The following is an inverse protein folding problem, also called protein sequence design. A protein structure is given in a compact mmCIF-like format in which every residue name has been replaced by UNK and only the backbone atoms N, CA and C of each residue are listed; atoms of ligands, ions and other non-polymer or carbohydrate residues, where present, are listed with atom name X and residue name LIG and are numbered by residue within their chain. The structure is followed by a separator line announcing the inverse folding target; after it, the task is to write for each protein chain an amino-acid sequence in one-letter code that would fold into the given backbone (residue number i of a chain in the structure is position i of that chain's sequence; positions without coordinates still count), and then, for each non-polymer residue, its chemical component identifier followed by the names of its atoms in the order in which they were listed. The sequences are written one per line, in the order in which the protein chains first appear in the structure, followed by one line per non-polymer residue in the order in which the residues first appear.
data_IF_903071165833
#
_entry.id   IF_903071165833
#
_cell.length_a   1.000
_cell.length_b   1.000
_cell.length_c   1.000
_cell.angle_alpha   90.00
_cell.angle_beta   90.00
_cell.angle_gamma   90.00
#
_symmetry.space_group_name_H-M   'P 1'
#
loop_
_entity.id
_entity.type
_entity.pdbx_description
1 polymer ?
#
# COMPACT_ATOMS: atom_id res chain seq x y z
N UNK A 1 34.09 -72.53 7.59
CA UNK A 1 32.97 -71.04 6.92
C UNK A 1 33.79 -70.61 5.64
N UNK A 2 32.56 -71.34 4.94
CA UNK A 2 33.23 -71.18 3.53
C UNK A 2 32.34 -69.66 2.80
N UNK A 3 32.78 -68.46 2.77
CA UNK A 3 32.31 -67.29 2.59
C UNK A 3 31.91 -67.70 0.72
N UNK A 4 30.25 -67.16 1.11
CA UNK A 4 30.14 -67.36 -0.67
C UNK A 4 29.77 -66.13 -1.34
N UNK A 5 30.39 -66.40 -2.38
CA UNK A 5 30.84 -65.27 -3.63
C UNK A 5 29.12 -64.60 -3.97
N UNK A 6 28.42 -65.15 -3.79
CA UNK A 6 27.34 -63.81 -4.15
C UNK A 6 27.20 -63.06 -3.33
N UNK A 7 27.39 -62.94 -2.17
CA UNK A 7 27.37 -61.47 -1.34
C UNK A 7 27.79 -60.22 -1.83
N UNK A 8 28.93 -60.59 -2.35
CA UNK A 8 29.94 -59.29 -2.75
C UNK A 8 29.52 -58.65 -3.83
N UNK A 9 28.74 -59.69 -4.91
CA UNK A 9 28.63 -59.16 -6.37
C UNK A 9 27.43 -58.31 -6.25
N UNK A 10 26.16 -58.67 -5.22
CA UNK A 10 24.86 -57.61 -4.69
C UNK A 10 25.05 -56.61 -3.85
N UNK A 11 25.84 -56.84 -2.72
CA UNK A 11 26.66 -55.37 -2.54
C UNK A 11 27.08 -53.93 -3.51
N UNK A 12 28.33 -54.63 -4.98
CA UNK A 12 28.42 -53.70 -5.33
C UNK A 12 27.70 -53.08 -6.41
N UNK A 13 26.63 -53.71 -6.97
CA UNK A 13 25.27 -54.01 -7.84
C UNK A 13 24.75 -52.61 -7.26
N UNK A 14 24.11 -52.71 -5.70
CA UNK A 14 22.91 -51.97 -4.88
C UNK A 14 24.08 -50.38 -5.07
N UNK A 15 25.09 -50.48 -4.62
CA UNK A 15 25.56 -49.21 -3.97
C UNK A 15 26.13 -48.22 -5.56
N UNK A 16 26.27 -49.10 -6.85
CA UNK A 16 26.08 -48.39 -8.14
C UNK A 16 25.20 -47.66 -8.73
N UNK A 17 23.65 -48.96 -8.31
CA UNK A 17 22.65 -47.98 -8.44
C UNK A 17 22.00 -47.47 -7.36
N UNK A 18 22.14 -47.26 -5.85
CA UNK A 18 22.18 -46.30 -5.02
C UNK A 18 22.83 -44.74 -5.61
N UNK A 19 24.27 -44.78 -6.23
CA UNK A 19 24.96 -43.54 -6.89
C UNK A 19 24.18 -43.14 -8.54
N UNK A 20 23.61 -44.12 -8.91
CA UNK A 20 23.01 -44.15 -10.48
C UNK A 20 21.80 -43.25 -10.14
N UNK A 21 21.07 -43.52 -9.00
CA UNK A 21 19.83 -42.81 -8.84
C UNK A 21 20.14 -41.48 -7.91
N UNK A 22 21.09 -41.79 -7.14
CA UNK A 22 21.49 -40.29 -6.65
C UNK A 22 21.86 -39.06 -7.67
N UNK A 23 22.80 -39.55 -8.84
CA UNK A 23 23.10 -38.60 -9.99
C UNK A 23 21.78 -38.50 -10.66
N UNK A 24 21.00 -39.26 -10.95
CA UNK A 24 19.91 -38.96 -11.87
C UNK A 24 18.96 -38.13 -10.89
N UNK A 25 18.72 -38.07 -9.37
CA UNK A 25 17.48 -37.02 -8.47
C UNK A 25 18.34 -36.20 -8.78
N UNK A 26 19.59 -35.70 -8.85
CA UNK A 26 20.52 -34.32 -8.85
C UNK A 26 20.43 -33.57 -10.75
N UNK A 27 20.41 -34.65 -11.69
CA UNK A 27 20.25 -34.24 -12.61
C UNK A 27 18.42 -34.18 -13.15
N UNK A 28 18.19 -34.21 -12.51
CA UNK A 28 16.29 -34.29 -13.14
C UNK A 28 15.51 -32.80 -12.30
N UNK A 29 16.29 -32.02 -11.28
CA UNK A 29 15.48 -30.90 -10.59
C UNK A 29 15.94 -29.86 -12.27
N UNK A 30 14.73 -29.65 -12.90
CA UNK A 30 14.97 -28.45 -13.56
C UNK A 30 15.46 -27.20 -12.68
N UNK A 31 16.12 -26.30 -12.81
CA UNK A 31 16.77 -25.03 -12.44
C UNK A 31 16.17 -24.61 -11.60
N UNK A 32 15.96 -24.80 -10.19
CA UNK A 32 14.89 -24.63 -9.50
C UNK A 32 15.25 -23.16 -9.11
N UNK A 33 13.96 -22.35 -9.73
CA UNK A 33 13.60 -21.02 -9.54
C UNK A 33 13.91 -20.84 -8.03
N UNK A 34 15.18 -20.35 -7.98
CA UNK A 34 15.39 -19.81 -6.27
C UNK A 34 14.34 -19.05 -6.21
N UNK A 35 13.35 -19.34 -4.77
CA UNK A 35 12.42 -18.99 -4.50
C UNK A 35 12.07 -17.15 -4.68
N UNK A 36 11.48 -16.74 -5.50
CA UNK A 36 11.86 -15.59 -6.09
C UNK A 36 11.63 -14.40 -4.84
N UNK A 37 12.36 -13.94 -4.37
CA UNK A 37 13.06 -12.81 -3.22
C UNK A 37 11.45 -11.77 -3.36
N UNK A 38 10.68 -11.82 -2.54
CA UNK A 38 9.31 -11.29 -2.34
C UNK A 38 9.90 -9.71 -2.59
N UNK A 39 9.22 -9.37 -3.68
CA UNK A 39 9.78 -7.59 -3.70
C UNK A 39 9.37 -6.68 -2.72
N UNK A 40 8.70 -7.30 -1.65
CA UNK A 40 8.49 -6.83 0.07
C UNK A 40 10.04 -6.94 0.48
N UNK A 41 10.69 -7.97 0.52
CA UNK A 41 11.77 -8.59 1.42
C UNK A 41 13.31 -7.59 0.37
N UNK A 42 13.48 -7.84 -0.54
CA UNK A 42 14.45 -6.60 -1.56
C UNK A 42 14.09 -5.56 -0.81
N UNK A 43 12.91 -4.74 -0.66
CA UNK A 43 12.86 -3.30 -0.48
C UNK A 43 12.76 -2.95 1.08
N UNK A 44 12.59 -3.64 1.85
CA UNK A 44 13.12 -3.84 3.55
C UNK A 44 14.19 -3.72 3.75
N UNK A 45 15.30 -5.17 2.91
CA UNK A 45 16.47 -5.39 3.10
C UNK A 45 17.33 -3.39 2.42
N UNK A 46 16.80 -2.89 1.52
CA UNK A 46 17.11 -1.47 0.99
C UNK A 46 16.76 -0.58 2.16
N UNK A 47 16.05 -0.22 2.72
CA UNK A 47 15.22 0.38 3.97
C UNK A 47 16.05 0.03 4.98
N UNK A 48 16.51 -0.83 5.62
CA UNK A 48 17.33 -1.23 6.37
C UNK A 48 18.87 -0.76 6.51
N UNK A 49 19.37 -0.71 5.13
CA UNK A 49 20.56 -0.46 4.80
C UNK A 49 20.38 0.71 4.37
N UNK A 50 19.36 1.63 4.27
CA UNK A 50 19.50 3.15 3.76
C UNK A 50 19.42 3.75 5.94
N UNK A 51 18.59 2.75 6.40
CA UNK A 51 18.37 3.15 7.43
C UNK A 51 19.18 3.88 8.33
N UNK A 52 20.45 2.95 8.65
CA UNK A 52 21.58 2.74 8.86
C UNK A 52 22.84 3.75 8.79
N UNK A 53 22.36 3.94 7.33
CA UNK A 53 23.37 4.88 6.34
C UNK A 53 23.30 6.79 6.95
N UNK A 54 21.51 6.86 7.19
CA UNK A 54 21.02 8.20 6.66
C UNK A 54 20.78 8.32 8.40
N UNK A 55 20.86 7.52 9.04
CA UNK A 55 19.99 7.59 10.39
C UNK A 55 18.47 8.34 10.57
N UNK A 56 17.60 7.70 9.50
CA UNK A 56 16.66 7.90 9.14
C UNK A 56 15.48 6.44 9.44
N UNK A 57 14.68 6.42 10.19
CA UNK A 57 13.48 5.38 10.69
C UNK A 57 13.26 4.67 9.46
N UNK A 58 13.75 3.02 9.10
CA UNK A 58 12.88 2.75 7.97
C UNK A 58 11.49 2.89 7.33
N UNK A 59 10.22 3.20 8.42
CA UNK A 59 9.16 3.35 8.46
C UNK A 59 8.68 4.30 7.34
N UNK A 60 9.79 5.66 7.42
CA UNK A 60 9.95 6.90 6.94
C UNK A 60 10.75 6.84 5.76
N UNK A 61 11.28 5.99 5.44
CA UNK A 61 12.06 5.77 4.10
C UNK A 61 10.72 4.81 2.68
N UNK A 62 10.51 3.73 3.94
CA UNK A 62 9.31 2.68 2.94
C UNK A 62 7.73 3.82 3.04
N UNK A 63 7.80 5.04 3.92
CA UNK A 63 6.77 5.82 3.63
C UNK A 63 6.58 6.84 2.56
N UNK A 64 8.15 7.33 2.27
CA UNK A 64 8.44 8.18 1.44
C UNK A 64 8.27 7.51 -0.06
N UNK A 65 8.92 5.69 -0.09
CA UNK A 65 9.04 5.37 -1.64
C UNK A 65 7.51 4.79 -1.76
N UNK A 66 6.52 4.39 -0.84
CA UNK A 66 5.25 4.23 -0.90
C UNK A 66 4.64 5.34 -1.29
N UNK A 67 4.79 6.79 -1.17
CA UNK A 67 4.08 7.55 -1.54
C UNK A 67 4.38 8.17 -2.92
N UNK A 68 5.68 8.05 -3.34
CA UNK A 68 6.02 8.09 -4.66
C UNK A 68 5.71 7.07 -5.46
N UNK A 69 5.29 5.83 -5.19
CA UNK A 69 4.68 5.35 -5.67
C UNK A 69 3.74 5.05 -6.46
N UNK A 70 2.56 5.98 -5.25
CA UNK A 70 1.16 6.31 -5.72
C UNK A 70 1.11 7.59 -6.65
N UNK A 71 2.02 8.13 -6.83
CA UNK A 71 2.22 9.49 -7.66
C UNK A 71 2.64 8.82 -9.28
N UNK A 72 3.93 8.00 -8.87
CA UNK A 72 4.15 7.46 -10.43
C UNK A 72 2.96 6.56 -10.81
N UNK A 73 1.80 5.90 -10.41
CA UNK A 73 1.27 4.89 -10.59
C UNK A 73 -0.30 6.27 -11.31
N UNK A 74 0.17 7.23 -10.77
CA UNK A 74 -1.46 8.18 -11.36
C UNK A 74 -0.95 9.03 -12.59
N UNK A 75 0.68 9.09 -12.63
CA UNK A 75 1.28 9.57 -14.01
C UNK A 75 2.61 9.51 -14.74
N UNK A 76 1.75 7.76 -14.58
CA UNK A 76 3.12 6.90 -15.29
C UNK A 76 3.76 7.67 -16.94
N UNK A 77 2.94 8.25 -17.65
CA UNK A 77 3.78 8.75 -18.83
C UNK A 77 5.12 9.75 -18.31
N UNK A 78 4.41 10.80 -17.71
CA UNK A 78 5.19 11.72 -16.50
C UNK A 78 6.38 11.50 -15.67
N UNK A 79 5.94 10.57 -15.24
CA UNK A 79 7.35 9.76 -13.93
C UNK A 79 7.07 8.28 -14.04
N UNK A 80 8.16 7.67 -15.40
CA UNK A 80 7.83 6.62 -15.46
C UNK A 80 9.41 6.21 -14.40
N UNK A 81 8.69 4.83 -14.58
CA UNK A 81 9.65 3.43 -13.40
C UNK A 81 11.24 3.86 -13.90
N UNK A 82 12.08 4.49 -13.02
CA UNK A 82 13.08 4.28 -13.52
C UNK A 82 14.37 3.46 -12.86
N UNK A 83 14.27 3.48 -11.73
CA UNK A 83 14.88 1.60 -11.09
C UNK A 83 13.76 0.70 -11.25
N UNK A 84 14.48 -0.50 -10.58
CA UNK A 84 13.48 -1.58 -10.90
C UNK A 84 12.68 -2.16 -9.53
N UNK A 85 13.17 -1.34 -8.59
CA UNK A 85 12.26 -1.81 -7.09
C UNK A 85 11.64 -0.62 -6.56
N UNK A 86 12.48 0.66 -6.35
CA UNK A 86 12.14 1.90 -6.00
C UNK A 86 10.51 2.61 -7.00
N UNK A 87 9.94 3.04 -6.29
CA UNK A 87 9.02 4.19 -7.05
C UNK A 87 9.06 5.56 -7.10
N UNK A 88 10.21 6.24 -6.76
CA UNK A 88 10.96 6.93 -7.05
C UNK A 88 11.47 7.32 -8.18
N UNK A 89 10.67 8.78 -8.50
CA UNK A 89 11.23 9.67 -9.58
C UNK A 89 11.67 11.19 -9.09
N UNK A 90 12.91 11.44 -9.68
CA UNK A 90 13.55 12.75 -9.72
C UNK A 90 13.62 13.11 -11.21
N UNK A 91 13.24 14.46 -11.17
CA UNK A 91 13.57 15.39 -12.79
C UNK A 91 14.79 15.28 -13.15
N UNK A 92 15.20 15.25 -14.58
CA UNK A 92 16.83 15.15 -14.38
C UNK A 92 17.25 16.12 -14.25
N UNK A 93 16.64 17.71 -14.38
CA UNK A 93 16.87 18.79 -14.27
C UNK A 93 17.36 19.07 -12.70
N UNK A 94 16.25 18.61 -11.56
CA UNK A 94 16.54 18.23 -10.04
C UNK A 94 17.34 17.47 -10.04
N UNK A 95 17.96 16.64 -10.66
CA UNK A 95 19.23 15.44 -10.00
C UNK A 95 20.27 16.00 -10.48
N UNK A 96 20.36 16.43 -11.72
CA UNK A 96 22.20 17.13 -12.02
C UNK A 96 22.04 18.31 -11.75
N UNK A 97 20.94 19.33 -11.32
CA UNK A 97 20.76 20.66 -10.98
C UNK A 97 20.31 21.83 -12.02
N UNK A 98 19.84 22.60 -11.90
CA UNK A 98 18.77 23.37 -12.45
C UNK A 98 19.88 24.17 -14.06
N UNK A 99 20.63 24.22 -13.31
CA UNK A 99 21.88 24.95 -13.94
C UNK A 99 22.75 24.31 -14.74
N UNK A 100 22.53 22.98 -14.38
CA UNK A 100 23.88 22.22 -15.01
C UNK A 100 23.68 21.75 -16.52
N UNK A 101 24.41 22.14 -17.39
CA UNK A 101 24.39 22.10 -19.15
C UNK A 101 24.15 20.28 -19.42
N UNK A 102 24.29 19.63 -18.63
CA UNK A 102 23.85 17.98 -18.79
C UNK A 102 23.00 17.94 -17.49
N UNK A 103 21.78 17.25 -18.26
CA UNK A 103 20.71 17.11 -17.57
C UNK A 103 20.58 15.18 -16.90
N UNK A 104 21.26 14.77 -17.90
CA UNK A 104 21.54 13.09 -17.38
C UNK A 104 22.85 12.93 -16.51
N UNK A 105 23.91 14.00 -16.46
CA UNK A 105 25.15 13.74 -15.65
C UNK A 105 24.85 13.35 -13.96
N UNK A 106 25.82 12.62 -14.35
CA UNK A 106 25.96 11.16 -13.41
C UNK A 106 27.37 11.15 -12.62
N UNK A 107 27.92 12.08 -12.54
CA UNK A 107 28.84 12.50 -11.61
C UNK A 107 28.56 12.88 -10.48
N UNK A 108 28.91 12.56 -9.37
CA UNK A 108 28.67 13.28 -8.10
C UNK A 108 28.68 14.77 -7.77
N UNK A 109 30.66 14.84 -8.27
CA UNK A 109 31.28 15.98 -8.13
C UNK A 109 30.67 17.37 -8.96
N UNK A 110 29.72 17.01 -10.09
CA UNK A 110 29.47 17.83 -11.50
C UNK A 110 27.72 17.74 -11.17
N UNK A 111 26.99 16.73 -10.16
CA UNK A 111 26.11 17.36 -9.81
C UNK A 111 25.74 18.29 -8.53
N UNK A 112 27.08 17.98 -7.65
CA UNK A 112 26.50 18.77 -6.26
C UNK A 112 27.43 20.16 -6.88
N UNK A 113 28.19 20.52 -7.62
CA UNK A 113 28.36 22.20 -7.79
C UNK A 113 27.58 22.91 -8.59
N UNK A 114 26.28 22.12 -9.22
CA UNK A 114 25.22 22.95 -9.80
C UNK A 114 24.26 22.83 -8.91
N UNK A 115 24.12 22.31 -7.60
CA UNK A 115 23.43 22.02 -6.75
C UNK A 115 22.40 20.99 -7.19
N UNK A 116 22.54 20.18 -7.54
CA UNK A 116 21.36 19.20 -7.96
C UNK A 116 21.64 18.23 -6.58
N UNK A 117 20.69 17.30 -6.56
CA UNK A 117 20.52 16.38 -5.50
C UNK A 117 20.98 14.64 -5.57
N UNK A 118 21.41 14.67 -6.42
CA UNK A 118 21.98 13.30 -7.24
C UNK A 118 22.79 12.74 -6.66
N UNK A 119 22.90 11.82 -5.39
CA UNK A 119 24.20 11.07 -4.65
C UNK A 119 24.11 10.08 -5.16
N UNK A 120 25.38 9.37 -4.86
CA UNK A 120 26.27 7.91 -5.12
C UNK A 120 25.76 7.59 -3.30
N UNK A 121 24.79 6.73 -3.45
CA UNK A 121 24.32 6.28 -2.57
C UNK A 121 24.81 4.57 -2.17
N UNK A 122 25.21 4.02 -2.98
CA UNK A 122 25.97 2.45 -3.18
C UNK A 122 27.65 2.61 -3.07
N UNK A 123 28.22 4.12 -3.09
CA UNK A 123 29.40 3.95 -3.13
C UNK A 123 30.37 3.69 -4.56
N UNK A 124 29.25 3.10 -5.82
CA UNK A 124 30.45 2.80 -7.20
C UNK A 124 30.63 3.65 -8.34
N UNK A 125 30.83 5.14 -7.14
CA UNK A 125 31.45 6.21 -7.96
C UNK A 125 30.44 6.82 -8.75
N UNK A 126 29.27 6.75 -9.13
CA UNK A 126 28.04 7.57 -9.71
C UNK A 126 26.67 7.71 -9.12
N UNK A 127 26.48 9.08 -9.78
CA UNK A 127 24.90 8.99 -8.83
C UNK A 127 23.88 8.59 -9.79
N UNK A 128 23.36 7.46 -10.03
CA UNK A 128 23.04 7.38 -10.96
C UNK A 128 21.35 7.19 -10.69
N UNK A 129 20.40 7.62 -11.77
CA UNK A 129 19.16 7.85 -11.71
C UNK A 129 18.22 6.56 -11.82
N UNK A 130 18.92 5.97 -12.28
CA UNK A 130 18.31 4.46 -12.83
C UNK A 130 18.65 3.30 -11.38
N UNK A 131 19.47 3.66 -11.12
CA UNK A 131 19.93 2.68 -9.31
C UNK A 131 18.78 3.27 -8.50
N UNK A 132 17.93 1.54 -7.75
CA UNK A 132 17.49 2.08 -6.98
C UNK A 132 17.50 2.94 -4.96
N UNK A 133 18.80 2.29 -5.17
CA UNK A 133 19.77 2.77 -4.08
C UNK A 133 19.93 4.51 -4.13
N UNK A 134 20.49 4.42 -5.45
CA UNK A 134 20.90 6.60 -5.51
C UNK A 134 19.63 7.36 -5.20
N UNK A 135 18.88 6.48 -5.79
CA UNK A 135 17.41 7.81 -5.89
C UNK A 135 16.31 7.62 -4.66
N UNK A 136 16.97 6.73 -3.65
CA UNK A 136 16.38 6.88 -2.71
C UNK A 136 16.96 7.49 -1.72
N UNK A 137 18.67 7.06 -1.35
CA UNK A 137 19.12 8.16 -0.76
C UNK A 137 19.10 8.95 -0.83
N UNK A 138 19.52 9.86 -2.46
CA UNK A 138 19.69 11.08 -2.20
C UNK A 138 18.21 12.34 -2.22
N UNK A 139 17.41 11.30 -1.89
CA UNK A 139 15.72 12.00 -1.93
C UNK A 139 15.93 12.09 -0.54
N UNK A 140 16.14 10.67 0.44
CA UNK A 140 16.20 11.12 2.34
C UNK A 140 17.27 11.85 2.52
N UNK A 141 18.47 11.61 1.62
CA UNK A 141 19.62 12.92 2.25
C UNK A 141 19.11 14.41 2.27
N UNK A 142 17.96 14.80 1.68
CA UNK A 142 17.46 15.94 1.30
C UNK A 142 16.24 16.43 2.03
N UNK A 143 15.55 15.16 2.39
CA UNK A 143 14.72 15.21 3.41
C UNK A 143 14.68 15.47 4.72
N UNK A 144 16.09 14.33 5.04
CA UNK A 144 16.93 14.36 6.46
C UNK A 144 17.17 15.49 6.60
N UNK A 145 17.50 16.70 5.91
CA UNK A 145 17.99 17.72 6.24
C UNK A 145 18.06 18.95 7.64
N UNK A 146 16.93 18.60 7.89
CA UNK A 146 16.28 19.15 9.02
C UNK A 146 16.57 18.45 10.49
N UNK A 147 16.36 16.89 10.18
CA UNK A 147 16.87 16.36 11.35
C UNK A 147 16.09 15.18 11.40
N UNK A 148 16.26 13.88 11.46
CA UNK A 148 15.78 12.45 11.52
C UNK A 148 14.75 11.88 12.10
N UNK A 149 14.79 12.69 13.08
CA UNK A 149 13.49 12.40 14.33
C UNK A 149 11.94 12.38 13.54
N UNK A 150 11.10 11.90 14.58
CA UNK A 150 9.87 11.88 13.85
C UNK A 150 9.16 13.24 14.15
N UNK A 151 9.65 14.12 14.88
CA UNK A 151 9.22 15.53 14.85
C UNK A 151 9.88 16.45 13.72
N UNK A 152 10.80 16.33 13.09
CA UNK A 152 12.09 17.06 12.11
C UNK A 152 12.11 16.46 10.98
N UNK A 153 11.93 15.33 11.01
CA UNK A 153 11.71 14.78 9.65
C UNK A 153 10.33 15.37 8.34
N UNK A 154 9.28 15.45 8.90
CA UNK A 154 8.58 15.98 8.29
C UNK A 154 8.42 17.28 7.78
N UNK A 155 9.66 18.13 8.43
CA UNK A 155 10.18 19.86 8.16
C UNK A 155 10.83 19.35 6.90
N UNK A 156 11.40 18.37 6.44
CA UNK A 156 12.41 18.61 5.24
C UNK A 156 11.62 17.65 4.28
N UNK A 157 10.28 16.93 4.68
CA UNK A 157 9.63 16.39 4.03
C UNK A 157 8.74 17.44 3.07
N UNK A 158 8.37 18.55 3.84
CA UNK A 158 7.25 20.09 3.36
C UNK A 158 8.56 20.99 2.71
N UNK A 159 10.08 20.96 3.31
CA UNK A 159 10.97 21.55 2.01
C UNK A 159 10.97 20.98 0.69
N UNK A 160 11.04 19.86 0.89
CA UNK A 160 11.21 18.84 -1.02
C UNK A 160 10.29 18.79 -1.29
N UNK A 161 8.60 18.38 -1.07
CA UNK A 161 7.57 18.54 -1.82
C UNK A 161 6.57 20.28 -1.64
N UNK A 162 6.80 20.68 -0.78
CA UNK A 162 6.25 22.02 -0.54
C UNK A 162 4.62 22.28 -0.95
N UNK A 163 4.58 20.99 -0.47
CA UNK A 163 2.57 20.35 -0.07
C UNK A 163 2.52 19.77 1.05
N UNK A 164 1.53 20.59 2.08
CA UNK A 164 1.27 19.90 3.24
C UNK A 164 0.38 18.69 2.92
N UNK A 165 -0.30 18.42 2.05
CA UNK A 165 -0.97 16.75 2.00
C UNK A 165 0.24 15.81 1.62
N UNK A 166 1.24 15.91 0.69
CA UNK A 166 2.10 14.85 0.40
C UNK A 166 3.04 14.86 2.10
N UNK A 167 2.81 15.34 2.70
CA UNK A 167 3.52 15.11 3.87
C UNK A 167 2.79 14.38 5.16
N UNK A 168 1.76 14.94 5.16
CA UNK A 168 0.38 14.16 6.03
C UNK A 168 -0.05 12.67 5.23
N UNK A 169 0.51 12.69 3.86
CA UNK A 169 0.00 11.20 3.75
C UNK A 169 0.95 10.61 3.53
N UNK A 170 2.60 10.82 3.96
CA UNK A 170 3.45 10.29 4.46
C UNK A 170 4.10 9.82 6.07
N UNK A 171 3.44 10.96 6.44
CA UNK A 171 3.24 10.57 7.66
C UNK A 171 1.66 9.67 8.48
N UNK A 172 0.74 9.31 7.60
CA UNK A 172 0.17 8.39 7.95
C UNK A 172 0.96 6.89 7.40
N UNK A 173 1.16 6.85 6.21
CA UNK A 173 2.16 5.97 5.70
C UNK A 173 3.04 4.92 7.16
N UNK A 174 3.64 6.12 7.13
CA UNK A 174 4.99 5.45 8.23
C UNK A 174 4.29 5.11 9.87
N UNK A 175 3.11 5.42 10.29
CA UNK A 175 2.75 5.33 11.01
C UNK A 175 2.45 3.59 11.18
N UNK A 176 1.49 3.75 10.00
CA UNK A 176 1.15 2.06 9.83
C UNK A 176 2.49 1.23 9.31
N UNK A 177 3.22 1.54 8.66
CA UNK A 177 4.31 1.01 8.97
C UNK A 177 5.03 0.37 10.06
N UNK A 178 5.40 1.75 10.78
CA UNK A 178 5.61 1.39 12.24
C UNK A 178 4.92 0.75 13.56
N UNK A 179 3.13 0.61 12.77
CA UNK A 179 2.62 0.01 14.32
C UNK A 179 2.61 -1.79 13.17
N UNK A 180 3.32 -2.10 12.48
CA UNK A 180 2.64 -3.11 11.91
C UNK A 180 4.61 -4.22 11.52
N UNK A 181 5.40 -3.17 11.58
CA UNK A 181 6.57 -3.52 11.07
C UNK A 181 7.04 -4.70 9.34
N UNK A 182 6.42 -4.60 9.02
CA UNK A 182 6.45 -4.75 7.34
C UNK A 182 5.44 -4.50 6.46
N UNK A 183 6.06 -4.42 5.24
CA UNK A 183 5.36 -3.81 4.08
C UNK A 183 4.46 -4.44 3.31
N UNK A 184 4.30 -5.79 3.18
CA UNK A 184 3.29 -6.44 2.89
C UNK A 184 1.80 -6.17 3.57
N UNK A 185 1.21 -5.12 3.05
CA UNK A 185 -0.32 -4.55 4.07
C UNK A 185 -1.22 -3.82 2.87
N UNK A 186 -1.37 -4.75 2.29
CA UNK A 186 -2.13 -4.62 1.26
C UNK A 186 -3.54 -5.82 1.11
N UNK A 187 -3.96 -6.86 2.17
CA UNK A 187 -5.12 -6.96 2.17
C UNK A 187 -5.91 -6.59 2.63
N UNK A 188 -7.19 -7.03 1.98
CA UNK A 188 -8.44 -6.74 1.86
C UNK A 188 -9.62 -7.54 2.60
N UNK A 189 -10.74 -6.79 3.23
CA UNK A 189 -12.13 -7.53 3.33
C UNK A 189 -13.41 -7.05 2.73
N UNK A 190 -14.16 -7.75 2.50
CA UNK A 190 -15.26 -7.22 2.43
C UNK A 190 -16.02 -6.20 3.75
N UNK A 191 -16.53 -4.92 2.94
CA UNK A 191 -17.13 -4.14 4.54
C UNK A 191 -17.87 -4.69 5.24
N UNK A 192 -18.70 -5.64 4.87
CA UNK A 192 -19.77 -6.60 5.73
C UNK A 192 -19.61 -7.92 6.23
N UNK A 193 -20.12 -8.66 7.13
CA UNK A 193 -19.41 -10.17 7.46
C UNK A 193 -20.62 -10.35 6.38
N UNK A 194 -19.43 -11.98 6.01
CA UNK A 194 -20.42 -12.84 4.57
C UNK A 194 -21.63 -13.50 5.30
N UNK A 195 -21.78 -13.66 6.61
CA UNK A 195 -22.69 -14.22 7.48
C UNK A 195 -23.96 -13.38 7.96
N UNK A 196 -24.13 -12.22 7.33
CA UNK A 196 -24.75 -11.27 7.70
C UNK A 196 -25.91 -11.35 6.03
N UNK A 197 -27.39 -10.98 6.70
CA UNK A 197 -28.29 -11.07 5.11
C UNK A 197 -28.33 -9.51 4.37
N UNK A 198 -27.47 -9.38 3.86
CA UNK A 198 -27.19 -8.18 2.33
C UNK A 198 -26.99 -8.66 1.04
N UNK A 199 -27.62 -7.13 0.72
CA UNK A 199 -27.73 -7.40 -1.03
C UNK A 199 -26.63 -6.08 -1.69
N UNK A 200 -26.37 -6.15 -2.47
CA UNK A 200 -25.86 -5.23 -3.28
C UNK A 200 -25.67 -5.35 -4.79
N UNK A 201 -26.14 -3.99 -5.65
CA UNK A 201 -25.39 -4.61 -6.92
C UNK A 201 -24.80 -3.42 -7.79
N UNK A 202 -24.68 -3.36 -9.23
CA UNK A 202 -23.96 -2.49 -9.50
C UNK A 202 -24.73 -1.05 -9.07
N UNK A 203 -24.76 0.26 -8.53
CA UNK A 203 -25.43 1.59 -8.09
C UNK A 203 -24.73 2.65 -8.95
N UNK A 204 -23.31 2.48 -9.55
CA UNK A 204 -22.92 3.50 -10.10
C UNK A 204 -23.19 4.61 -10.98
N UNK A 205 -23.10 5.86 -11.19
CA UNK A 205 -23.91 6.48 -11.47
C UNK A 205 -25.49 6.95 -11.42
N UNK A 206 -25.81 5.73 -10.80
CA UNK A 206 -27.35 5.75 -10.72
C UNK A 206 -27.76 7.39 -10.11
N UNK A 207 -28.96 8.08 -10.62
CA UNK A 207 -29.55 9.37 -10.15
C UNK A 207 -29.63 9.31 -8.79
N UNK A 208 -28.87 10.41 -7.86
CA UNK A 208 -29.70 10.45 -6.52
C UNK A 208 -30.74 11.33 -6.25
N UNK A 209 -31.72 10.80 -6.21
CA UNK A 209 -33.22 11.49 -6.54
C UNK A 209 -33.22 12.29 -4.78
N UNK A 210 -33.37 13.33 -4.95
CA UNK A 210 -33.83 14.50 -4.14
C UNK A 210 -33.21 15.51 -4.94
N UNK A 211 -34.18 15.68 -6.15
CA UNK A 211 -33.93 17.45 -6.61
C UNK A 211 -32.60 17.86 -7.47
N UNK A 212 -31.99 16.76 -7.80
CA UNK A 212 -30.34 17.37 -8.24
C UNK A 212 -29.72 16.59 -9.09
N UNK A 213 -28.58 17.21 -10.06
CA UNK A 213 -28.00 16.20 -11.05
C UNK A 213 -26.68 15.66 -10.17
N UNK A 214 -27.01 14.88 -8.97
CA UNK A 214 -25.82 14.77 -8.52
C UNK A 214 -25.89 12.84 -8.92
N UNK A 215 -24.79 12.40 -9.37
CA UNK A 215 -24.46 10.91 -9.87
C UNK A 215 -24.09 10.57 -8.68
N UNK A 216 -24.72 8.56 -8.71
CA UNK A 216 -24.37 7.87 -7.21
C UNK A 216 -22.79 7.68 -7.26
N UNK A 217 -22.02 8.06 -6.47
CA UNK A 217 -20.64 8.20 -6.21
C UNK A 217 -19.81 6.75 -5.34
N UNK A 218 -20.45 5.50 -5.76
CA UNK A 218 -20.70 4.42 -4.71
C UNK A 218 -21.67 3.36 -5.20
N UNK A 219 -21.34 2.67 -4.02
CA UNK A 219 -22.18 0.81 -3.80
C UNK A 219 -23.03 0.89 -2.64
N UNK A 220 -24.09 0.82 -2.73
CA UNK A 220 -25.38 0.85 -1.63
C UNK A 220 -25.45 -0.84 -1.57
N UNK A 221 -25.03 -1.00 0.12
CA UNK A 221 -25.09 -2.87 0.27
C UNK A 221 -26.07 -2.61 1.54
N UNK A 222 -27.38 -2.96 0.87
CA UNK A 222 -28.52 -3.33 1.91
C UNK A 222 -27.96 -3.61 2.92
N UNK A 223 -28.34 -3.84 3.93
CA UNK A 223 -28.41 -4.89 5.46
C UNK A 223 -29.26 -4.22 6.45
N UNK A 224 -29.65 -5.02 7.49
CA UNK A 224 -30.05 -4.66 8.47
C UNK A 224 -29.44 -3.54 9.98
N UNK A 225 -30.54 -3.00 10.19
CA UNK A 225 -29.88 -1.96 10.68
C UNK A 225 -29.27 -2.90 12.29
N UNK A 226 -28.25 -1.96 12.45
CA UNK A 226 -26.76 -2.51 13.95
C UNK A 226 -26.02 -3.70 13.02
N UNK A 227 -25.92 -3.73 11.70
CA UNK A 227 -25.18 -4.75 11.06
C UNK A 227 -23.69 -4.42 11.06
N UNK A 228 -22.89 -5.17 11.58
CA UNK A 228 -21.28 -4.32 12.10
C UNK A 228 -21.16 -4.03 10.32
N UNK A 229 -19.85 -2.93 10.43
CA UNK A 229 -19.60 -2.81 9.38
C UNK A 229 -18.13 -2.31 9.43
N UNK A 230 -16.95 -2.99 8.73
CA UNK A 230 -15.61 -3.46 8.73
C UNK A 230 -14.69 -2.53 7.74
N UNK A 231 -13.63 -1.99 8.45
CA UNK A 231 -12.69 -1.68 7.24
C UNK A 231 -12.44 -2.63 5.98
N UNK A 232 -12.03 -2.24 4.75
CA UNK A 232 -11.81 -2.98 3.62
C UNK A 232 -10.25 -2.82 3.56
N UNK A 233 -9.57 -2.42 4.77
CA UNK A 233 -7.81 -2.01 3.92
C UNK A 233 -7.47 -1.92 5.74
N UNK A 234 -5.88 -2.23 5.33
CA UNK A 234 -5.18 -1.49 6.17
C UNK A 234 -5.12 0.03 6.02
N UNK A 235 -5.63 0.65 6.91
CA UNK A 235 -5.40 2.21 6.96
C UNK A 235 -5.50 3.22 7.84
N UNK A 236 -5.30 4.60 7.82
CA UNK A 236 -5.92 5.66 8.87
C UNK A 236 -6.98 5.99 8.53
N UNK A 237 -7.92 6.39 9.78
CA UNK A 237 -9.01 7.12 10.11
C UNK A 237 -8.89 8.63 9.67
N UNK A 238 -9.13 9.10 8.83
CA UNK A 238 -9.25 10.26 8.60
C UNK A 238 -10.18 11.40 9.03
N UNK A 239 -11.59 10.95 8.77
CA UNK A 239 -12.61 11.76 9.52
C UNK A 239 -13.07 10.41 9.96
N UNK A 240 -13.97 10.99 11.28
CA UNK A 240 -15.16 10.54 12.06
C UNK A 240 -16.53 11.53 12.30
N UNK A 241 -17.48 11.46 11.90
CA UNK A 241 -18.68 12.59 12.31
C UNK A 241 -19.63 12.58 11.42
N UNK A 242 -20.50 13.72 11.11
CA UNK A 242 -21.67 13.47 11.12
C UNK A 242 -21.25 14.78 9.51
N UNK A 243 -22.40 14.15 8.13
CA UNK A 243 -23.00 15.24 7.21
C UNK A 243 -23.93 15.31 6.72
N UNK A 244 -24.35 16.13 6.00
CA UNK A 244 -25.51 16.42 5.73
C UNK A 244 -26.50 15.16 5.07
N UNK A 245 -25.44 14.67 4.21
CA UNK A 245 -25.97 14.22 3.20
C UNK A 245 -25.61 12.03 3.34
N UNK A 246 -24.37 12.07 3.77
CA UNK A 246 -24.14 10.49 4.39
C UNK A 246 -24.40 10.46 5.84
N UNK A 247 -24.87 11.31 6.40
CA UNK A 247 -24.99 11.35 7.93
C UNK A 247 -23.52 10.52 8.79
N UNK A 248 -23.78 9.94 9.68
CA UNK A 248 -22.34 9.39 10.57
C UNK A 248 -21.89 8.73 9.51
N UNK A 249 -20.67 9.55 9.31
CA UNK A 249 -19.63 8.72 8.17
C UNK A 249 -18.41 8.47 8.81
N UNK A 250 -17.91 7.93 8.44
CA UNK A 250 -16.28 7.23 8.53
C UNK A 250 -15.56 7.39 7.29
N UNK A 251 -13.94 7.85 7.25
CA UNK A 251 -13.51 7.92 6.08
C UNK A 251 -11.94 7.13 6.53
N UNK A 252 -11.26 6.04 5.68
CA UNK A 252 -10.10 5.73 5.66
C UNK A 252 -9.61 6.09 4.42
N UNK A 253 -7.78 6.03 4.86
CA UNK A 253 -6.97 5.87 3.76
C UNK A 253 -5.87 4.92 3.94
N UNK A 254 -5.72 4.13 3.16
CA UNK A 254 -4.96 3.23 2.80
C UNK A 254 -3.45 3.49 2.11
N UNK A 255 -2.81 2.63 2.13
CA UNK A 255 -1.21 2.58 1.28
C UNK A 255 -1.24 2.74 -0.32
N UNK A 256 -1.61 2.82 -0.66
CA UNK A 256 -2.43 2.77 -2.09
C UNK A 256 -2.45 4.66 -2.56
N UNK A 257 -3.06 5.80 -1.54
CA UNK A 257 -3.68 6.66 -1.25
C UNK A 257 -5.45 6.32 -2.12
N UNK A 258 -5.91 5.13 -1.55
CA UNK A 258 -7.29 5.21 -1.74
C UNK A 258 -7.84 5.89 -0.27
N UNK A 259 -9.06 6.56 -0.44
CA UNK A 259 -10.11 6.96 0.35
C UNK A 259 -10.75 6.14 0.09
N UNK A 260 -11.80 5.37 1.62
CA UNK A 260 -12.70 4.38 1.70
C UNK A 260 -13.58 5.28 2.44
N UNK A 261 -15.02 5.27 1.86
CA UNK A 261 -16.06 6.25 2.50
C UNK A 261 -16.92 5.37 3.14
N UNK A 262 -17.35 5.45 3.99
CA UNK A 262 -18.63 4.68 4.58
C UNK A 262 -19.39 5.48 5.28
N UNK A 263 -20.63 5.54 4.79
CA UNK A 263 -21.81 6.29 5.26
C UNK A 263 -22.91 5.60 5.61
N UNK A 264 -24.30 6.60 6.67
CA UNK A 264 -25.22 6.01 6.92
C UNK A 264 -25.55 5.30 8.00
N UNK A 265 -24.54 5.35 8.59
CA UNK A 265 -23.78 4.46 9.72
C UNK A 265 -25.05 4.54 10.98
N UNK A 266 -25.19 3.60 12.24
CA UNK A 266 -26.22 4.05 12.95
C UNK A 266 -25.07 4.58 13.96
N UNK A 267 -23.97 3.87 14.54
CA UNK A 267 -22.82 4.86 15.43
C UNK A 267 -21.45 4.21 14.52
N UNK A 268 -20.79 4.56 15.53
CA UNK A 268 -18.98 4.11 15.24
C UNK A 268 -18.83 3.27 16.64
N UNK A 269 -17.70 2.38 16.12
CA UNK A 269 -17.03 2.00 17.39
C UNK A 269 -16.66 3.18 18.28
N UNK A 270 -16.67 2.90 19.87
CA UNK A 270 -16.27 4.09 20.38
C UNK A 270 -14.61 4.02 20.65
N UNK A 271 -14.34 3.12 20.94
CA UNK A 271 -12.68 2.75 20.81
C UNK A 271 -11.62 3.45 19.93
N UNK A 272 -12.80 3.59 18.45
CA UNK A 272 -12.03 4.63 17.91
C UNK A 272 -11.92 6.00 17.63
N UNK A 273 -11.19 6.83 17.21
CA UNK A 273 -10.75 8.10 16.67
C UNK A 273 -9.99 8.89 15.38
N UNK A 274 -10.39 9.79 14.94
CA UNK A 274 -9.62 10.09 14.03
C UNK A 274 -7.90 9.99 14.28
N UNK A 275 -7.21 9.76 13.41
CA UNK A 275 -5.68 9.31 13.48
C UNK A 275 -5.28 7.89 13.47
N UNK A 276 -6.64 6.63 14.32
CA UNK A 276 -6.01 5.83 14.82
C UNK A 276 -5.78 4.69 13.57
N UNK A 277 -4.91 3.88 13.05
CA UNK A 277 -4.95 2.60 12.40
C UNK A 277 -5.74 1.87 12.85
N UNK A 278 -6.49 1.52 11.13
CA UNK A 278 -7.29 0.33 11.03
C UNK A 278 -6.75 -1.15 10.61
N UNK A 279 -7.11 -2.39 10.56
CA UNK A 279 -7.30 -3.45 10.22
C UNK A 279 -8.21 -3.85 9.20
N UNK A 280 -7.95 -4.88 7.88
CA UNK A 280 -8.90 -5.48 7.05
C UNK A 280 -9.71 -6.07 8.25
N UNK A 281 -11.15 -5.78 7.98
CA UNK A 281 -11.92 -7.03 8.75
C UNK A 281 -12.17 -6.14 10.37
N UNK A 282 -11.68 -5.40 10.79
CA UNK A 282 -12.09 -4.89 11.86
C UNK A 282 -13.42 -3.88 11.84
N UNK A 283 -13.83 -3.89 13.05
CA UNK A 283 -15.64 -3.17 12.89
C UNK A 283 -15.39 -1.51 13.30
N UNK A 284 -15.78 -0.97 12.46
CA UNK A 284 -15.54 0.57 12.49
C UNK A 284 -16.91 1.38 13.08
N UNK A 285 -18.37 0.58 12.94
CA UNK A 285 -19.17 1.00 13.29
C UNK A 285 -20.38 -0.02 13.12
N UNK A 286 -21.80 0.81 12.47
CA UNK A 286 -22.69 -0.69 12.19
C UNK A 286 -23.59 0.30 11.14
N UNK A 287 -24.27 -0.46 10.19
CA UNK A 287 -25.52 -0.26 9.35
C UNK A 287 -26.51 0.53 10.62
N UNK A 288 -26.86 1.78 9.39
CA UNK A 288 -27.89 2.58 9.73
C UNK A 288 -28.20 3.14 8.86
N UNK A 289 -29.80 4.00 8.54
CA UNK A 289 -30.52 5.16 7.78
C UNK A 289 -29.80 6.20 8.26
N UNK A 290 -28.92 6.58 8.56
CA UNK A 290 -28.37 8.11 9.07
C UNK A 290 -28.49 9.32 7.83
N UNK A 291 -28.68 10.49 7.58
CA UNK A 291 -28.58 11.42 7.21
C UNK A 291 -29.26 12.25 6.43
N UNK A 292 -29.15 12.94 5.31
CA UNK A 292 -30.17 14.12 4.57
C UNK A 292 -31.19 14.85 5.50
N UNK A 293 -29.91 15.27 6.86
CA UNK A 293 -30.68 16.31 7.45
C UNK A 293 -29.47 16.99 8.01
N UNK A 294 -30.39 17.46 9.81
CA UNK A 294 -29.34 17.87 10.52
C UNK A 294 -28.85 16.92 11.53
N UNK A 295 -27.56 17.08 12.49
CA UNK A 295 -26.92 15.96 13.22
C UNK A 295 -28.08 14.81 13.92
N UNK A 296 -27.96 13.54 13.37
CA UNK A 296 -28.63 12.96 14.06
C UNK A 296 -30.06 12.25 13.25
N UNK A 297 -30.23 12.88 11.98
CA UNK A 297 -31.27 12.67 11.00
C UNK A 297 -31.11 10.96 10.82
N UNK A 298 -32.43 10.28 10.86
CA UNK A 298 -32.21 9.06 11.03
C UNK A 298 -33.47 8.14 9.98
N UNK A 299 -33.96 7.64 9.35
CA UNK A 299 -35.42 6.66 8.97
C UNK A 299 -35.36 7.22 7.46
N UNK A 300 -35.10 7.89 7.16
CA UNK A 300 -35.12 9.01 6.20
C UNK A 300 -35.66 7.39 4.65
N UNK A 301 -34.75 6.59 4.79
CA UNK A 301 -34.42 5.24 3.74
C UNK A 301 -34.31 4.04 4.45
N UNK A 302 -34.50 3.29 3.60
CA UNK A 302 -34.09 1.57 3.92
C UNK A 302 -32.53 1.88 4.30
N UNK A 303 -32.31 0.80 5.47
CA UNK A 303 -30.95 0.82 6.22
C UNK A 303 -30.27 0.20 5.37
N UNK A 304 -28.48 0.88 5.04
CA UNK A 304 -27.69 0.46 3.81
C UNK A 304 -26.35 0.65 4.57
N UNK A 305 -25.47 0.71 3.97
CA UNK A 305 -24.14 1.21 3.79
C UNK A 305 -23.66 1.85 2.79
N UNK A 306 -23.45 2.84 2.79
CA UNK A 306 -23.29 3.46 1.60
C UNK A 306 -21.53 3.22 1.68
N UNK A 307 -20.86 2.80 0.30
CA UNK A 307 -19.76 2.46 0.24
C UNK A 307 -19.00 3.17 -1.08
N UNK A 308 -18.13 4.56 -0.59
CA UNK A 308 -17.58 4.98 -1.94
C UNK A 308 -16.05 4.54 -2.04
N UNK A 309 -15.33 4.58 -2.79
CA UNK A 309 -13.64 4.79 -3.04
C UNK A 309 -13.00 5.66 -3.91
N UNK A 310 -12.35 6.27 -3.50
CA UNK A 310 -11.71 7.94 -3.85
C UNK A 310 -9.81 7.98 -4.24
N UNK A 311 -9.96 8.52 -5.34
CA UNK A 311 -8.26 8.05 -5.73
C UNK A 311 -7.74 9.40 -5.60
N UNK A 312 -6.34 9.70 -4.58
CA UNK A 312 -6.12 10.98 -4.94
C UNK A 312 -4.60 10.85 -5.75
N UNK A 313 -4.80 11.91 -6.58
CA UNK A 313 -3.85 12.15 -7.57
C UNK A 313 -2.75 13.11 -7.30
N UNK A 314 -3.14 13.66 -5.69
CA UNK A 314 -2.32 14.95 -5.13
C UNK A 314 -2.99 16.05 -5.20
N UNK A 315 -3.31 16.37 -6.55
CA UNK A 315 -4.43 17.38 -6.86
C UNK A 315 -5.89 17.54 -6.46
N UNK A 316 -6.79 16.59 -7.03
CA UNK A 316 -7.85 16.08 -7.31
C UNK A 316 -7.98 14.90 -6.81
N UNK A 317 -9.63 14.36 -5.99
CA UNK A 317 -9.69 13.49 -5.13
C UNK A 317 -10.91 12.64 -6.45
N UNK A 318 -10.57 11.75 -7.48
CA UNK A 318 -11.87 11.26 -8.34
C UNK A 318 -12.09 10.51 -7.62
N UNK A 319 -13.78 10.00 -7.68
CA UNK A 319 -14.45 8.61 -7.31
C UNK A 319 -14.24 7.78 -8.11
N UNK A 320 -14.51 6.52 -8.35
CA UNK A 320 -14.57 5.58 -8.74
C UNK A 320 -15.50 4.54 -8.75
N UNK A 321 -15.98 3.68 -9.59
CA UNK A 321 -16.85 2.68 -9.38
C UNK A 321 -16.17 1.41 -8.06
N UNK A 322 -16.98 1.42 -7.29
CA UNK A 322 -16.47 0.24 -5.85
C UNK A 322 -16.59 -1.39 -5.81
N UNK A 323 -17.79 -1.65 -7.09
CA UNK A 323 -18.57 -2.60 -7.35
C UNK A 323 -17.60 -3.93 -7.43
N UNK A 324 -16.74 -3.45 -8.49
CA UNK A 324 -15.81 -4.55 -9.03
C UNK A 324 -14.87 -5.15 -7.97
N UNK A 325 -14.48 -4.08 -6.86
CA UNK A 325 -13.77 -4.53 -6.06
C UNK A 325 -14.22 -4.69 -4.61
N UNK A 326 -15.56 -4.57 -4.38
CA UNK A 326 -16.34 -5.27 -3.85
C UNK A 326 -16.67 -6.52 -3.68
N UNK A 327 -17.05 -7.43 -5.00
CA UNK A 327 -17.18 -8.47 -5.64
C UNK A 327 -15.98 -9.19 -5.41
N UNK A 328 -14.75 -8.61 -5.98
CA UNK A 328 -13.67 -9.57 -5.68
C UNK A 328 -13.45 -10.07 -4.09
N UNK A 329 -13.31 -8.90 -3.29
CA UNK A 329 -13.22 -9.12 -1.90
C UNK A 329 -14.09 -10.11 -1.04
N UNK A 330 -15.79 -10.10 -1.42
CA UNK A 330 -16.26 -10.56 -1.34
C UNK A 330 -16.10 -12.23 -1.28
N UNK A 331 -15.55 -12.56 -2.81
CA UNK A 331 -15.27 -13.48 -3.37
C UNK A 331 -14.05 -14.41 -2.72
N UNK A 332 -12.81 -13.92 -2.71
CA UNK A 332 -11.52 -13.79 -1.84
C UNK A 332 -11.66 -14.10 -0.50
N UNK A 333 -12.75 -13.47 0.49
CA UNK A 333 -12.66 -13.74 1.92
C UNK A 333 -13.93 -15.38 1.55
N UNK A 334 -15.04 -15.19 0.80
CA UNK A 334 -15.16 -16.54 1.22
C UNK A 334 -14.39 -18.21 0.82
N UNK A 335 -13.49 -17.52 -0.39
CA UNK A 335 -12.66 -18.63 -0.55
C UNK A 335 -11.77 -19.09 0.75
N UNK A 336 -11.17 -18.10 1.35
CA UNK A 336 -10.05 -17.83 2.36
C UNK A 336 -10.95 -18.73 3.91
N UNK A 337 -12.41 -18.50 4.03
CA UNK A 337 -12.99 -19.28 4.98
C UNK A 337 -13.54 -20.58 4.58
N UNK A 338 -13.24 -21.07 3.08
CA UNK A 338 -13.60 -22.31 2.67
C UNK A 338 -12.32 -23.59 2.87
N UNK A 339 -10.88 -22.94 2.70
CA UNK A 339 -9.78 -23.45 2.61
C UNK A 339 -9.22 -23.44 4.15
N UNK A 340 -9.83 -22.97 5.20
CA UNK A 340 -9.49 -22.84 6.79
C UNK A 340 -10.60 -24.14 7.28
N UNK A 341 -11.34 -24.26 6.41
CA UNK A 341 -12.59 -25.88 6.41
C UNK A 341 -11.69 -27.30 6.81
#
# INVERSE_FOLDING_TARGET
MMINPGAEAALQAGARASAAAAVRTVLNEEPGKAPAVSPYDARRELYDNLSVVTNVEWYWIAAVDQYERTISKAKPKARPQLGQTVGIYIEPERWAGELNPDSEDNRPVSIQWFNGIGRDGDGDGMASRTSDVDLLYSLIRVTAAQGTSDERFPIGLWNYYRNSRAVQRIEQFAKIYKKYGKLDLFEHAFPLPLRSNYSYKDTWGDKRGWGGRRVHEGTDLFAGHGTPVRSTCYGIIEIKGWNKYGGWRIGIRDLNNHYHYYAHLSGFDKSLKVGDIVEPGQVVGWVGSSGYGKPGTSGKFPPHLHYGIYRDRGLVEWAFDPYPQLRKWEQQERQRLRSKR
#
